data_IF_433719865035
#
_entry.id   IF_433719865035
#
_cell.length_a   1.000
_cell.length_b   1.000
_cell.length_c   1.000
_cell.angle_alpha   90.00
_cell.angle_beta   90.00
_cell.angle_gamma   90.00
#
_symmetry.space_group_name_H-M   'P 1'
#
loop_
_entity.id
_entity.type
_entity.pdbx_description
1 polymer ?
#
# COMPACT_ATOMS: atom_id res chain seq x y z
N UNK A 1 -15.86 6.28 -40.17
CA UNK A 1 -16.14 5.86 -38.52
C UNK A 1 -17.13 7.10 -38.02
N UNK A 2 -18.41 6.97 -37.89
CA UNK A 2 -19.52 7.93 -37.50
C UNK A 2 -18.98 8.05 -36.08
N UNK A 3 -18.49 9.47 -35.75
CA UNK A 3 -18.47 10.07 -34.52
C UNK A 3 -19.82 9.61 -34.02
N UNK A 4 -20.00 9.41 -32.58
CA UNK A 4 -21.34 8.82 -31.98
C UNK A 4 -21.41 10.31 -31.38
N UNK A 5 -22.43 11.00 -32.08
CA UNK A 5 -22.76 11.99 -30.64
C UNK A 5 -22.49 12.02 -29.41
N UNK A 6 -21.96 12.72 -28.66
CA UNK A 6 -21.48 12.50 -27.56
C UNK A 6 -21.96 13.27 -26.75
N UNK A 7 -23.57 13.19 -26.41
CA UNK A 7 -24.54 13.76 -25.69
C UNK A 7 -24.48 13.59 -24.41
N UNK A 8 -24.39 14.46 -23.86
CA UNK A 8 -24.51 14.24 -22.15
C UNK A 8 -26.43 13.86 -21.75
N UNK A 9 -26.37 12.47 -21.26
CA UNK A 9 -27.57 12.17 -20.62
C UNK A 9 -28.74 12.59 -20.19
N UNK A 10 -28.31 13.86 -19.16
CA UNK A 10 -29.10 14.72 -18.30
C UNK A 10 -29.53 15.75 -18.67
N UNK A 11 -28.70 16.75 -19.52
CA UNK A 11 -28.81 17.87 -20.35
C UNK A 11 -28.89 18.09 -21.93
N UNK A 12 -28.82 16.98 -22.38
CA UNK A 12 -29.03 16.82 -24.15
C UNK A 12 -28.21 17.40 -24.92
N UNK A 13 -26.92 18.25 -24.72
CA UNK A 13 -25.92 18.66 -24.86
C UNK A 13 -24.38 17.91 -25.18
N UNK A 14 -24.10 18.43 -25.87
CA UNK A 14 -22.65 17.92 -26.47
C UNK A 14 -21.82 19.27 -26.40
N UNK A 15 -21.98 20.25 -26.27
CA UNK A 15 -20.75 21.50 -25.98
C UNK A 15 -20.06 21.31 -25.06
N UNK A 16 -20.93 20.99 -23.88
CA UNK A 16 -20.31 20.87 -22.15
C UNK A 16 -19.60 19.36 -21.73
N UNK A 17 -19.26 18.64 -23.19
CA UNK A 17 -19.16 17.24 -22.54
C UNK A 17 -17.48 17.43 -22.81
N UNK A 18 -17.00 16.86 -22.24
CA UNK A 18 -15.75 16.13 -22.67
C UNK A 18 -14.69 15.08 -21.93
N UNK A 19 -13.86 14.39 -22.49
CA UNK A 19 -12.93 13.40 -22.37
C UNK A 19 -12.37 13.32 -20.86
N UNK A 20 -12.69 12.48 -19.45
CA UNK A 20 -12.05 12.56 -18.39
C UNK A 20 -10.70 12.48 -18.41
N UNK A 21 -10.33 11.81 -19.75
CA UNK A 21 -8.67 11.73 -19.63
C UNK A 21 -7.89 12.91 -19.95
N UNK A 22 -9.02 13.88 -21.20
CA UNK A 22 -8.11 15.18 -21.57
C UNK A 22 -8.24 16.09 -20.51
N UNK A 23 -9.13 16.11 -19.76
CA UNK A 23 -9.42 16.89 -18.31
C UNK A 23 -8.26 16.67 -17.17
N UNK A 24 -7.68 15.40 -16.83
CA UNK A 24 -6.90 15.26 -15.93
C UNK A 24 -5.50 15.06 -16.69
N UNK A 25 -5.40 15.38 -17.83
CA UNK A 25 -4.03 15.85 -18.65
C UNK A 25 -3.71 17.35 -18.98
N UNK A 26 -5.08 18.12 -18.93
CA UNK A 26 -4.67 19.48 -18.97
C UNK A 26 -4.52 20.39 -17.82
N UNK A 27 -5.05 19.54 -16.63
CA UNK A 27 -5.49 19.86 -15.20
C UNK A 27 -4.20 19.16 -14.51
N UNK A 28 -2.95 18.32 -14.94
CA UNK A 28 -1.69 17.91 -14.37
C UNK A 28 -0.94 18.78 -15.34
N UNK A 29 0.14 19.66 -14.29
CA UNK A 29 1.43 19.88 -14.80
C UNK A 29 2.02 19.40 -14.20
N UNK A 30 3.49 18.22 -15.08
CA UNK A 30 4.50 18.18 -14.61
C UNK A 30 5.60 18.94 -14.27
N UNK A 31 6.22 19.77 -13.92
CA UNK A 31 7.24 20.72 -13.71
C UNK A 31 8.55 19.75 -13.50
N UNK A 32 9.72 18.71 -14.07
CA UNK A 32 10.14 18.02 -14.21
C UNK A 32 11.39 19.27 -13.70
N UNK A 33 11.59 19.65 -12.56
CA UNK A 33 13.37 20.46 -11.89
C UNK A 33 14.64 19.38 -12.00
N UNK A 34 15.22 19.72 -12.95
CA UNK A 34 16.47 19.66 -12.43
C UNK A 34 17.22 20.92 -11.86
N UNK A 35 17.22 21.26 -10.42
CA UNK A 35 17.73 21.77 -9.39
C UNK A 35 18.89 21.59 -9.11
N UNK A 36 19.84 21.67 -9.64
CA UNK A 36 21.34 21.74 -9.17
C UNK A 36 21.28 23.30 -7.93
N UNK A 37 21.02 23.11 -7.07
CA UNK A 37 20.86 23.82 -6.13
C UNK A 37 22.09 23.97 -5.02
N UNK A 38 22.64 25.00 -4.60
CA UNK A 38 23.51 25.00 -3.38
C UNK A 38 22.82 26.49 -2.66
N UNK A 39 22.57 25.37 -1.31
CA UNK A 39 22.06 26.03 -0.24
C UNK A 39 23.07 25.95 0.80
N UNK A 40 23.34 27.63 1.16
CA UNK A 40 23.89 27.56 2.40
C UNK A 40 23.13 28.11 3.35
N UNK A 41 22.76 27.45 4.70
CA UNK A 41 22.38 27.23 5.90
C UNK A 41 23.62 27.46 6.90
N UNK A 42 23.93 28.54 6.94
CA UNK A 42 24.97 28.89 7.91
C UNK A 42 26.27 28.77 7.79
N UNK A 43 27.47 28.47 8.79
CA UNK A 43 28.67 27.86 8.07
C UNK A 43 28.60 26.51 6.65
N UNK A 44 27.56 25.50 6.79
CA UNK A 44 27.24 25.01 6.10
C UNK A 44 26.93 25.10 4.74
N UNK A 45 27.63 24.56 3.28
CA UNK A 45 27.75 24.56 2.31
C UNK A 45 26.88 23.09 1.53
N UNK A 46 25.68 22.96 1.59
CA UNK A 46 25.43 21.59 1.34
C UNK A 46 24.90 21.89 -0.17
N UNK A 47 25.37 20.83 -1.10
CA UNK A 47 25.34 20.62 -2.46
C UNK A 47 24.28 19.57 -2.40
N UNK A 48 22.69 20.07 -2.72
CA UNK A 48 21.55 19.26 -2.64
C UNK A 48 21.31 19.37 -4.69
N UNK A 49 21.70 17.99 -5.31
CA UNK A 49 21.26 17.83 -6.26
C UNK A 49 19.68 16.80 -6.31
N UNK A 50 19.13 17.56 -6.23
CA UNK A 50 18.00 16.77 -6.46
C UNK A 50 16.96 16.91 -7.43
N UNK A 51 16.56 15.59 -8.13
CA UNK A 51 15.75 15.50 -9.33
C UNK A 51 14.37 15.39 -7.84
N UNK A 52 13.61 16.87 -8.31
CA UNK A 52 12.72 17.08 -8.01
C UNK A 52 11.42 16.86 -9.36
N UNK A 53 10.75 15.73 -9.08
CA UNK A 53 9.51 15.84 -9.97
C UNK A 53 8.45 16.47 -8.94
N UNK A 54 8.34 17.63 -9.51
CA UNK A 54 6.78 18.39 -8.50
C UNK A 54 5.49 17.81 -9.39
N UNK A 55 4.65 17.27 -9.09
CA UNK A 55 3.32 17.61 -9.68
C UNK A 55 2.23 17.94 -9.41
N UNK A 56 1.61 19.46 -9.99
CA UNK A 56 0.31 19.99 -9.76
C UNK A 56 -0.71 19.46 -10.37
N UNK A 57 -1.60 19.74 -10.01
CA UNK A 57 -3.20 19.17 -10.42
C UNK A 57 -4.19 20.13 -9.86
N UNK A 58 -4.87 20.34 -10.91
CA UNK A 58 -5.89 21.51 -10.62
C UNK A 58 -7.25 20.30 -9.67
N UNK A 59 -8.43 21.28 -9.10
CA UNK A 59 -9.14 20.47 -7.71
C UNK A 59 -9.99 19.35 -8.76
N UNK A 60 -10.52 20.01 -9.65
CA UNK A 60 -11.06 19.16 -10.43
C UNK A 60 -9.99 17.94 -11.57
N UNK A 61 -8.85 17.89 -11.94
CA UNK A 61 -8.21 17.03 -12.17
C UNK A 61 -8.03 16.09 -10.98
N UNK A 62 -7.73 16.25 -10.13
CA UNK A 62 -7.28 15.49 -9.09
C UNK A 62 -8.39 14.58 -8.14
N UNK A 63 -9.55 14.88 -8.20
CA UNK A 63 -11.15 14.28 -8.14
C UNK A 63 -11.68 13.64 -9.49
N UNK A 64 -11.03 14.01 -11.04
CA UNK A 64 -11.15 12.50 -11.70
C UNK A 64 -10.19 12.08 -12.06
N UNK A 65 -9.27 11.85 -10.92
CA UNK A 65 -7.95 11.18 -11.49
C UNK A 65 -7.95 9.94 -11.35
N UNK A 66 -7.23 9.18 -11.92
CA UNK A 66 -7.41 7.84 -12.56
C UNK A 66 -7.26 7.14 -10.75
N UNK A 67 -7.87 5.69 -10.64
CA UNK A 67 -8.19 5.17 -9.40
C UNK A 67 -6.51 4.47 -9.79
N UNK A 68 -5.82 5.09 -8.79
CA UNK A 68 -4.70 4.60 -7.69
C UNK A 68 -4.75 2.69 -7.62
N UNK A 69 -3.39 2.45 -8.73
CA UNK A 69 -2.81 1.09 -8.84
C UNK A 69 -2.47 0.84 -7.78
N UNK A 70 -3.16 -0.68 -6.62
CA UNK A 70 -3.18 -1.23 -5.52
C UNK A 70 -1.17 -1.23 -5.76
N UNK A 71 -1.02 -1.06 -4.28
CA UNK A 71 0.47 -1.35 -3.74
C UNK A 71 1.04 -2.77 -4.05
N UNK A 72 1.64 -2.88 -4.93
CA UNK A 72 2.04 -4.32 -4.66
C UNK A 72 2.67 -4.44 -3.44
N UNK A 73 2.58 -5.56 -2.75
CA UNK A 73 3.12 -5.80 -1.50
C UNK A 73 4.34 -6.11 -1.48
N UNK A 74 5.09 -4.98 -1.01
CA UNK A 74 6.84 -4.48 -1.02
C UNK A 74 7.40 -5.69 -0.47
N UNK A 75 8.00 -7.27 -1.30
CA UNK A 75 8.74 -8.38 -0.60
C UNK A 75 10.32 -7.48 0.48
N UNK A 76 10.36 -6.23 -0.19
CA UNK A 76 11.80 -5.52 0.46
C UNK A 76 11.76 -4.44 1.39
N UNK A 77 10.76 -4.34 2.35
CA UNK A 77 10.26 -3.48 3.35
C UNK A 77 11.51 -4.32 4.41
N UNK A 78 11.82 -3.26 5.22
CA UNK A 78 12.63 -3.75 6.26
C UNK A 78 12.07 -4.68 7.07
N UNK A 79 11.05 -5.56 7.10
CA UNK A 79 10.71 -6.75 7.27
C UNK A 79 11.71 -8.03 6.97
N UNK A 80 12.45 -7.54 5.89
CA UNK A 80 13.05 -8.74 5.16
C UNK A 80 14.82 -8.65 6.22
N UNK A 81 15.29 -7.68 6.82
CA UNK A 81 16.16 -7.10 7.70
C UNK A 81 15.86 -8.20 8.78
N UNK A 82 14.70 -8.12 9.11
CA UNK A 82 14.36 -9.06 10.90
C UNK A 82 14.59 -10.15 10.47
N UNK A 83 14.63 -11.40 9.69
CA UNK A 83 14.76 -12.79 9.92
C UNK A 83 16.41 -12.97 10.01
N UNK A 84 17.22 -11.78 9.36
CA UNK A 84 19.08 -11.83 9.86
C UNK A 84 19.54 -11.59 11.65
N UNK A 85 18.18 -10.42 11.73
CA UNK A 85 18.59 -9.93 13.16
C UNK A 85 17.92 -10.57 14.10
N UNK A 86 17.51 -11.69 14.08
CA UNK A 86 16.48 -12.65 15.01
C UNK A 86 17.49 -13.87 14.86
N UNK A 87 18.22 -14.46 13.67
CA UNK A 87 18.92 -15.39 13.68
C UNK A 87 20.37 -15.02 14.47
N UNK A 88 20.46 -13.85 14.32
CA UNK A 88 22.01 -13.11 15.24
C UNK A 88 21.88 -12.99 16.68
N UNK A 89 20.34 -12.26 16.81
CA UNK A 89 20.17 -12.63 18.64
C UNK A 89 19.67 -13.81 18.74
N UNK A 90 19.25 -14.57 18.33
CA UNK A 90 19.37 -16.13 18.95
C UNK A 90 20.70 -16.57 18.74
N UNK A 91 21.68 -16.21 17.88
CA UNK A 91 23.01 -16.71 17.90
C UNK A 91 24.08 -15.94 18.88
N UNK A 92 23.80 -14.68 18.97
CA UNK A 92 24.40 -14.12 20.43
C UNK A 92 24.01 -14.67 21.59
N UNK A 93 22.68 -15.04 21.62
CA UNK A 93 22.34 -15.70 23.10
C UNK A 93 23.14 -16.73 23.57
N UNK A 94 22.81 -17.94 22.16
CA UNK A 94 23.47 -19.24 22.57
C UNK A 94 25.10 -18.98 22.83
N UNK A 95 25.87 -18.32 22.20
CA UNK A 95 27.23 -17.58 22.50
C UNK A 95 27.66 -17.22 23.58
N UNK A 96 26.92 -16.53 24.46
CA UNK A 96 26.51 -16.20 25.63
C UNK A 96 26.96 -17.05 26.61
N UNK A 97 25.35 -17.95 26.59
CA UNK A 97 25.72 -19.74 27.30
C UNK A 97 27.28 -20.31 27.01
N UNK A 98 27.50 -20.54 25.57
CA UNK A 98 28.14 -21.11 25.58
C UNK A 98 30.14 -20.65 25.75
N UNK A 99 30.12 -19.13 25.88
CA UNK A 99 30.83 -18.43 26.87
C UNK A 99 30.74 -18.73 28.08
N UNK A 100 29.93 -18.68 28.73
CA UNK A 100 29.33 -18.75 30.48
C UNK A 100 29.87 -19.85 30.88
N UNK A 101 29.49 -21.16 30.23
CA UNK A 101 29.91 -22.37 30.19
C UNK A 101 31.20 -22.45 30.53
N UNK A 102 32.10 -22.19 28.92
CA UNK A 102 33.45 -22.21 29.49
C UNK A 102 34.39 -21.81 30.60
N UNK A 103 33.76 -20.34 31.10
CA UNK A 103 34.19 -19.23 32.08
C UNK A 103 33.91 -19.40 33.49
N UNK A 104 33.09 -20.33 33.41
CA UNK A 104 32.77 -21.19 35.19
C UNK A 104 32.94 -22.79 34.93
N UNK A 105 33.42 -23.53 33.95
CA UNK A 105 33.99 -24.53 33.85
C UNK A 105 35.41 -24.92 35.01
N UNK A 106 36.57 -23.57 35.21
CA UNK A 106 37.51 -23.77 36.18
C UNK A 106 36.96 -23.65 37.34
N UNK A 107 36.11 -22.90 37.64
CA UNK A 107 35.41 -22.64 39.13
C UNK A 107 34.16 -23.88 39.48
N UNK A 108 33.85 -24.40 38.45
CA UNK A 108 32.87 -25.30 39.11
C UNK A 108 33.65 -27.30 38.72
N UNK A 109 35.19 -27.15 38.50
CA UNK A 109 35.81 -28.07 38.19
C UNK A 109 35.77 -29.00 39.44
N UNK A 110 36.40 -28.30 40.87
CA UNK A 110 36.04 -28.60 41.94
C UNK A 110 34.81 -29.18 42.40
N UNK A 111 33.87 -29.12 42.60
CA UNK A 111 32.60 -29.30 42.60
C UNK A 111 32.14 -30.59 41.76
N UNK A 112 32.45 -30.81 41.02
CA UNK A 112 31.93 -31.91 39.85
C UNK A 112 33.16 -33.43 39.82
N UNK A 113 33.87 -32.51 40.96
CA UNK A 113 34.81 -33.92 41.38
C UNK A 113 33.76 -34.80 42.30
N UNK A 114 32.93 -34.02 42.99
CA UNK A 114 32.31 -35.12 44.18
C UNK A 114 31.00 -34.63 44.23
N UNK A 115 30.14 -34.43 42.84
CA UNK A 115 28.97 -34.92 42.69
C UNK A 115 28.73 -35.11 40.62
N UNK A 116 28.93 -35.86 40.06
CA UNK A 116 29.18 -36.32 38.64
C UNK A 116 28.23 -35.50 38.14
N UNK A 117 26.88 -35.49 38.73
CA UNK A 117 25.06 -35.17 38.09
C UNK A 117 25.32 -33.77 37.88
N UNK A 118 26.16 -32.98 38.59
CA UNK A 118 26.16 -31.75 38.31
C UNK A 118 26.74 -31.15 36.65
N UNK A 119 27.55 -32.09 36.29
CA UNK A 119 27.59 -31.92 35.25
C UNK A 119 26.74 -31.12 33.40
N UNK A 120 25.48 -32.54 33.99
CA UNK A 120 24.55 -32.34 32.76
C UNK A 120 23.86 -31.40 33.00
N UNK A 121 23.43 -30.59 34.80
CA UNK A 121 22.65 -29.42 34.94
C UNK A 121 22.57 -27.99 33.34
N UNK A 122 24.08 -27.50 33.42
CA UNK A 122 24.26 -27.18 32.28
C UNK A 122 23.83 -27.30 30.85
N UNK A 123 24.61 -28.27 30.56
CA UNK A 123 23.96 -29.04 29.35
C UNK A 123 22.41 -29.37 28.98
N UNK A 124 21.88 -29.47 29.83
CA UNK A 124 20.41 -29.43 29.87
C UNK A 124 19.70 -28.60 30.00
N UNK A 125 20.46 -27.31 30.08
CA UNK A 125 19.50 -25.76 30.02
C UNK A 125 20.07 -25.48 28.62
N UNK A 126 21.27 -25.71 28.32
CA UNK A 126 21.82 -25.25 26.65
C UNK A 126 20.76 -25.83 25.67
N UNK A 127 20.83 -27.32 25.72
CA UNK A 127 20.07 -28.06 24.90
C UNK A 127 18.36 -27.32 24.68
N UNK A 128 17.74 -27.02 25.87
CA UNK A 128 16.24 -26.72 25.95
C UNK A 128 16.21 -25.68 25.78
N UNK A 129 17.28 -24.63 25.91
CA UNK A 129 16.97 -23.27 25.55
C UNK A 129 17.89 -23.29 24.04
N UNK A 130 18.19 -24.05 23.32
CA UNK A 130 18.61 -24.31 22.06
C UNK A 130 17.09 -24.55 21.57
N UNK A 131 16.31 -25.70 22.16
CA UNK A 131 15.00 -26.45 21.24
C UNK A 131 14.08 -25.04 21.71
N UNK A 132 13.88 -24.18 22.02
CA UNK A 132 13.13 -23.58 22.24
C UNK A 132 13.15 -21.89 21.40
N UNK A 133 14.43 -21.67 21.08
CA UNK A 133 14.95 -20.77 20.41
C UNK A 133 14.57 -21.47 18.65
N UNK A 134 14.87 -22.51 18.28
CA UNK A 134 14.88 -23.27 17.38
C UNK A 134 13.54 -23.36 16.89
N UNK A 135 12.50 -23.44 17.73
CA UNK A 135 10.74 -23.39 18.01
C UNK A 135 10.44 -22.21 17.77
N UNK A 136 11.06 -21.06 18.53
CA UNK A 136 10.53 -19.51 18.12
C UNK A 136 10.55 -19.36 16.76
N UNK A 137 11.72 -19.30 16.45
CA UNK A 137 12.59 -18.66 15.11
C UNK A 137 11.75 -19.28 13.78
N UNK A 138 11.21 -20.82 13.77
CA UNK A 138 10.35 -21.81 13.08
C UNK A 138 9.43 -21.16 13.33
N UNK A 139 8.36 -21.15 14.21
CA UNK A 139 7.00 -20.37 14.05
C UNK A 139 6.90 -19.24 13.57
N UNK A 140 8.25 -18.05 14.07
CA UNK A 140 8.04 -16.50 13.60
C UNK A 140 8.36 -16.87 12.14
N UNK A 141 9.07 -17.87 11.29
CA UNK A 141 9.51 -17.66 9.82
C UNK A 141 7.60 -17.97 9.41
N UNK A 142 7.22 -19.58 9.92
CA UNK A 142 6.13 -19.86 9.26
C UNK A 142 4.81 -18.68 9.37
N UNK A 143 4.91 -17.65 10.52
CA UNK A 143 3.71 -16.56 10.73
C UNK A 143 4.21 -15.35 9.42
N UNK A 144 5.41 -15.10 9.02
CA UNK A 144 5.66 -14.29 8.01
C UNK A 144 5.79 -14.66 6.92
N UNK A 145 5.29 -16.01 6.22
CA UNK A 145 5.05 -16.98 5.34
C UNK A 145 3.82 -16.82 5.10
N UNK A 146 3.27 -16.82 6.11
CA UNK A 146 1.24 -17.19 6.17
C UNK A 146 1.17 -15.58 5.32
N UNK A 147 1.55 -14.41 6.33
CA UNK A 147 1.36 -13.02 6.34
C UNK A 147 1.42 -12.84 4.57
N UNK A 148 2.86 -13.30 3.99
CA UNK A 148 3.01 -13.38 2.94
C UNK A 148 2.41 -13.85 1.54
N UNK A 149 2.23 -14.93 2.27
CA UNK A 149 1.08 -15.88 1.40
C UNK A 149 -0.60 -14.94 0.75
N UNK A 150 -1.31 -14.48 2.21
CA UNK A 150 -2.34 -13.77 2.48
C UNK A 150 -2.19 -12.34 1.53
N UNK A 151 -1.29 -11.84 1.85
CA UNK A 151 -1.15 -10.56 0.97
C UNK A 151 -1.21 -11.31 -0.60
N UNK A 152 -0.06 -12.46 -0.58
CA UNK A 152 -0.31 -12.26 -2.65
C UNK A 152 -1.35 -13.04 -2.81
N UNK A 153 -1.91 -13.89 -2.36
CA UNK A 153 -3.48 -14.41 -2.78
C UNK A 153 -4.83 -12.85 -3.09
N UNK A 154 -4.53 -12.15 -2.34
CA UNK A 154 -5.14 -11.03 -2.88
C UNK A 154 -5.21 -10.01 -3.41
N UNK A 155 -3.92 -9.67 -3.70
CA UNK A 155 -3.29 -9.00 -4.69
C UNK A 155 -3.55 -9.15 -6.05
N UNK A 156 -3.83 -10.49 -6.52
CA UNK A 156 -4.09 -10.37 -8.29
C UNK A 156 -5.60 -10.22 -8.68
N UNK A 157 -6.57 -10.37 -7.66
CA UNK A 157 -7.92 -10.07 -7.82
C UNK A 157 -8.09 -8.64 -7.53
N UNK A 158 -7.41 -8.31 -6.79
CA UNK A 158 -7.35 -6.03 -6.60
C UNK A 158 -6.71 -5.36 -8.21
N UNK A 159 -5.85 -6.53 -8.51
CA UNK A 159 -5.06 -5.97 -9.55
C UNK A 159 -6.05 -5.96 -10.87
N UNK A 160 -6.91 -7.38 -10.80
CA UNK A 160 -8.02 -7.36 -11.65
C UNK A 160 -9.10 -6.27 -11.77
N UNK A 161 -9.52 -5.79 -10.94
CA UNK A 161 -10.63 -4.85 -10.54
C UNK A 161 -10.12 -3.65 -10.92
N UNK A 162 -8.63 -3.40 -10.51
CA UNK A 162 -8.29 -1.76 -10.37
C UNK A 162 -8.26 -1.88 -12.08
N UNK A 163 -7.63 -2.88 -12.90
CA UNK A 163 -7.46 -3.28 -14.11
C UNK A 163 -8.69 -2.67 -15.25
N UNK A 164 -9.90 -3.06 -14.38
CA UNK A 164 -10.87 -3.33 -15.25
C UNK A 164 -11.66 -1.46 -14.88
N UNK A 165 -11.60 -0.91 -13.64
CA UNK A 165 -12.01 0.26 -13.11
C UNK A 165 -11.28 1.14 -13.49
N UNK A 166 -10.18 0.77 -14.22
CA UNK A 166 -9.12 1.92 -14.75
C UNK A 166 -9.37 1.93 -16.72
N UNK A 167 -10.01 0.56 -17.35
CA UNK A 167 -10.31 0.42 -18.46
C UNK A 167 -11.89 1.38 -18.59
N UNK A 168 -12.40 1.41 -17.35
CA UNK A 168 -13.62 2.04 -17.54
C UNK A 168 -13.81 3.58 -17.30
N UNK A 169 -12.85 3.99 -16.84
CA UNK A 169 -12.33 5.38 -16.77
C UNK A 169 -11.41 5.92 -17.94
N UNK A 170 -11.11 5.43 -18.42
CA UNK A 170 -10.36 5.82 -19.94
C UNK A 170 -11.54 6.10 -20.80
N UNK A 171 -12.77 5.26 -20.65
CA UNK A 171 -13.53 5.71 -21.45
C UNK A 171 -14.99 6.49 -21.28
N UNK A 172 -14.71 7.13 -19.67
CA UNK A 172 -15.34 8.27 -19.15
C UNK A 172 -15.49 9.88 -19.93
N UNK A 173 -16.69 10.47 -20.22
CA UNK A 173 -16.80 11.33 -20.25
C UNK A 173 -17.19 12.11 -19.01
N UNK A 174 -17.27 13.51 -19.02
CA UNK A 174 -17.64 14.13 -18.09
C UNK A 174 -18.43 15.45 -18.31
N UNK A 175 -19.57 15.72 -17.98
CA UNK A 175 -20.34 17.37 -18.31
C UNK A 175 -19.87 18.20 -17.60
N UNK A 176 -19.71 19.70 -17.59
CA UNK A 176 -19.51 20.33 -16.95
C UNK A 176 -20.93 21.19 -16.29
N UNK A 177 -21.98 21.13 -17.04
CA UNK A 177 -22.83 21.63 -16.83
C UNK A 177 -23.86 21.15 -15.81
N UNK A 178 -23.26 19.64 -15.56
CA UNK A 178 -24.16 19.00 -14.31
C UNK A 178 -23.38 18.32 -13.47
N UNK A 179 -21.97 18.32 -13.78
CA UNK A 179 -20.96 17.93 -12.95
C UNK A 179 -21.07 16.14 -12.52
N UNK A 180 -21.11 15.44 -13.49
CA UNK A 180 -21.22 14.55 -13.79
C UNK A 180 -20.32 13.77 -14.48
N UNK A 181 -20.03 12.40 -14.41
CA UNK A 181 -19.56 11.13 -15.41
C UNK A 181 -20.26 10.31 -15.78
N UNK A 182 -20.50 9.91 -17.26
CA UNK A 182 -21.08 8.70 -17.56
C UNK A 182 -20.25 8.31 -19.04
N UNK A 183 -20.66 7.01 -18.93
CA UNK A 183 -20.05 6.30 -20.34
C UNK A 183 -20.56 6.20 -21.66
N UNK A 184 -20.22 6.59 -22.95
CA UNK A 184 -20.95 6.67 -23.88
C UNK A 184 -21.77 5.11 -24.22
N UNK A 185 -22.63 4.97 -24.67
CA UNK A 185 -23.62 3.89 -24.75
C UNK A 185 -24.71 4.00 -23.20
N UNK A 186 -24.05 4.16 -22.13
CA UNK A 186 -25.10 4.61 -20.72
C UNK A 186 -25.86 5.97 -20.67
N UNK A 187 -26.99 5.66 -20.45
CA UNK A 187 -28.18 6.84 -20.36
C UNK A 187 -27.98 7.58 -18.92
N UNK A 188 -27.11 6.40 -18.15
CA UNK A 188 -27.07 7.52 -16.89
C UNK A 188 -26.02 8.21 -16.50
N UNK A 189 -26.19 9.37 -16.06
CA UNK A 189 -25.28 10.71 -15.47
C UNK A 189 -24.62 10.17 -13.83
N UNK A 190 -23.81 9.62 -13.60
CA UNK A 190 -23.26 9.69 -12.24
C UNK A 190 -22.78 10.75 -11.41
N UNK A 191 -23.17 11.73 -10.48
CA UNK A 191 -22.26 12.90 -10.08
C UNK A 191 -20.89 12.36 -9.65
N UNK A 192 -20.09 13.63 -10.10
CA UNK A 192 -18.39 13.34 -9.74
C UNK A 192 -18.30 12.48 -8.55
N UNK A 193 -18.77 12.90 -7.11
CA UNK A 193 -18.44 12.55 -6.08
C UNK A 193 -18.44 11.02 -5.79
N UNK A 194 -19.59 10.00 -6.67
CA UNK A 194 -19.55 9.11 -7.16
C UNK A 194 -18.99 8.38 -7.75
N UNK A 195 -17.93 8.82 -8.36
CA UNK A 195 -17.36 8.27 -9.46
C UNK A 195 -16.34 7.01 -9.22
N UNK A 196 -15.65 7.09 -8.11
CA UNK A 196 -15.15 5.92 -7.45
C UNK A 196 -16.06 4.74 -7.44
N UNK A 197 -17.25 4.81 -6.55
CA UNK A 197 -18.15 3.86 -6.26
C UNK A 197 -18.51 2.85 -8.01
N UNK A 198 -18.87 3.90 -8.72
CA UNK A 198 -19.35 3.34 -9.73
C UNK A 198 -17.95 2.85 -10.90
N UNK A 199 -16.38 3.34 -10.94
CA UNK A 199 -15.52 2.69 -11.02
C UNK A 199 -15.29 0.99 -10.99
N UNK A 200 -16.14 0.91 -9.71
CA UNK A 200 -15.67 -0.52 -9.01
C UNK A 200 -16.97 -1.31 -9.23
N UNK A 201 -17.88 -0.72 -9.45
CA UNK A 201 -19.62 -1.34 -9.00
C UNK A 201 -18.91 -2.71 -10.54
N UNK A 202 -20.14 -4.10 -9.95
CA UNK A 202 -19.64 -5.20 -10.63
C UNK A 202 -20.46 -5.02 -12.10
N UNK A 203 -20.13 -5.00 -13.16
CA UNK A 203 -20.74 -4.94 -14.11
C UNK A 203 -22.09 -5.69 -14.60
N UNK A 204 -22.09 -6.76 -13.55
CA UNK A 204 -23.83 -7.76 -13.50
C UNK A 204 -24.58 -7.20 -12.34
N UNK A 205 -24.40 -6.25 -11.80
CA UNK A 205 -25.23 -6.14 -10.62
C UNK A 205 -26.25 -4.98 -10.92
N UNK A 206 -27.45 -5.18 -11.86
CA UNK A 206 -28.27 -4.70 -12.45
C UNK A 206 -29.05 -4.07 -10.71
N UNK A 207 -28.04 -2.81 -10.41
CA UNK A 207 -29.08 -2.38 -9.44
C UNK A 207 -30.51 -2.46 -9.25
N UNK A 208 -30.90 -3.02 -8.48
CA UNK A 208 -32.57 -3.14 -7.97
C UNK A 208 -32.40 -1.26 -7.53
N UNK A 209 -33.01 -0.25 -8.55
CA UNK A 209 -32.67 1.06 -8.22
C UNK A 209 -33.78 1.21 -6.89
N UNK A 210 -33.22 0.97 -5.63
CA UNK A 210 -33.74 1.16 -4.32
C UNK A 210 -33.22 3.57 -5.23
N UNK A 211 -34.76 3.92 -4.77
CA UNK A 211 -34.06 5.30 -5.37
C UNK A 211 -33.84 5.97 -3.94
N UNK A 212 -32.66 6.19 -4.31
CA UNK A 212 -31.85 6.80 -3.43
C UNK A 212 -32.59 8.15 -2.79
N UNK A 213 -33.31 7.99 -1.19
CA UNK A 213 -33.47 9.07 -0.85
C UNK A 213 -32.63 9.79 -0.24
N UNK A 214 -32.73 11.27 -0.87
CA UNK A 214 -31.65 12.05 -0.46
C UNK A 214 -32.23 12.79 0.61
N UNK A 215 -31.70 12.46 1.43
CA UNK A 215 -32.26 12.98 3.00
C UNK A 215 -31.59 14.40 3.05
N UNK A 216 -32.85 15.57 2.76
CA UNK A 216 -32.60 16.90 2.64
C UNK A 216 -32.43 17.19 4.10
N UNK A 217 -31.01 17.24 4.41
CA UNK A 217 -30.36 18.00 5.41
C UNK A 217 -31.17 19.21 6.08
N UNK A 218 -32.25 19.26 6.16
CA UNK A 218 -32.98 20.92 6.00
C UNK A 218 -32.22 20.98 7.75
N UNK A 219 -30.96 21.46 7.93
CA UNK A 219 -30.28 21.95 9.08
C UNK A 219 -30.17 23.21 8.73
N UNK A 220 -31.50 24.37 8.61
CA UNK A 220 -32.33 25.23 10.36
C UNK A 220 -30.70 25.85 10.49
N UNK A 221 -30.86 26.88 9.31
CA UNK A 221 -30.23 28.29 10.60
C UNK A 221 -30.98 28.87 11.22
N UNK A 222 -30.82 29.01 12.37
CA UNK A 222 -31.33 29.64 13.51
C UNK A 222 -29.36 30.04 14.46
#
# INVERSE_FOLDING_TARGET
MRESNLVCPKCGRADAVRKVTSIVNDGTTRTESNRLGMSISGDEIAFNSGLGNSVSHTELASTLAAPRKPSQPSHKGLSAIFPGFRLNCAGSFLGLIMLSMVCSFPVLYPTYRENPLLIFVPVIIFVASAIVLMRWVWLSKRREAQMLREGEAHYPLEIEQWKRALARWEQLYYCYRDDGVFLPHHAVLVPIAQMKQYLYAKSGEKRKHQPLKFKKDSRKNR
#
